data_IF_336773296013
#
_entry.id   IF_336773296013
#
_cell.length_a   1.000
_cell.length_b   1.000
_cell.length_c   1.000
_cell.angle_alpha   90.00
_cell.angle_beta   90.00
_cell.angle_gamma   90.00
#
_symmetry.space_group_name_H-M   'P 1'
#
loop_
_entity.id
_entity.type
_entity.pdbx_description
1 polymer ?
#
# COMPACT_ATOMS: atom_id res chain seq x y z
N UNK A 1 -20.01 8.18 -29.91
CA UNK A 1 -18.97 7.36 -28.41
C UNK A 1 -17.89 6.86 -28.72
N UNK A 2 -17.11 6.78 -27.88
CA UNK A 2 -15.86 5.88 -27.83
C UNK A 2 -15.71 5.20 -27.06
N UNK A 3 -15.63 3.64 -27.98
CA UNK A 3 -15.79 2.28 -26.95
C UNK A 3 -14.71 2.70 -25.39
N UNK A 4 -15.18 2.63 -24.69
CA UNK A 4 -14.37 2.39 -23.24
C UNK A 4 -14.28 0.50 -22.75
N UNK A 5 -13.74 0.34 -24.06
CA UNK A 5 -13.02 -0.98 -23.45
C UNK A 5 -11.58 -1.03 -23.15
N UNK A 6 -11.25 -1.74 -22.32
CA UNK A 6 -9.81 -2.14 -21.38
C UNK A 6 -9.42 -3.02 -21.86
N UNK A 7 -8.47 -3.20 -22.70
CA UNK A 7 -7.69 -4.51 -23.48
C UNK A 7 -6.22 -4.99 -22.63
N UNK A 8 -7.02 -6.29 -22.27
CA UNK A 8 -5.84 -6.94 -21.18
C UNK A 8 -5.45 -6.56 -19.67
N UNK A 9 -5.08 -7.19 -18.85
CA UNK A 9 -4.94 -6.62 -17.43
C UNK A 9 -4.00 -5.36 -17.21
N UNK A 10 -2.56 -5.08 -17.98
CA UNK A 10 -1.74 -3.98 -18.48
C UNK A 10 -2.83 -2.41 -18.49
N UNK A 11 -3.69 -2.34 -19.42
CA UNK A 11 -4.53 -1.79 -19.65
C UNK A 11 -5.94 -1.21 -18.62
N UNK A 12 -6.05 -2.40 -17.69
CA UNK A 12 -7.46 -2.10 -16.94
C UNK A 12 -6.59 -1.58 -15.53
N UNK A 13 -5.38 -1.94 -15.29
CA UNK A 13 -5.14 -1.35 -14.11
C UNK A 13 -5.02 0.31 -14.13
N UNK A 14 -5.29 0.57 -12.40
CA UNK A 14 -5.60 2.52 -12.54
C UNK A 14 -6.76 2.99 -13.04
N UNK A 15 -7.13 3.96 -12.79
CA UNK A 15 -8.28 5.17 -13.03
C UNK A 15 -9.42 4.32 -12.09
N UNK A 16 -8.86 4.02 -10.85
CA UNK A 16 -10.38 3.41 -9.53
C UNK A 16 -10.45 4.64 -9.00
N UNK A 17 -12.02 4.21 -8.57
CA UNK A 17 -12.91 5.21 -8.05
C UNK A 17 -12.08 5.80 -6.94
N UNK A 18 -12.68 7.26 -6.89
CA UNK A 18 -12.89 8.02 -5.35
C UNK A 18 -13.89 8.35 -4.89
N UNK A 19 -13.94 7.43 -3.55
CA UNK A 19 -15.02 6.80 -2.97
C UNK A 19 -15.13 7.76 -1.87
N UNK A 20 -16.32 9.07 -1.53
CA UNK A 20 -16.77 9.37 -0.09
C UNK A 20 -17.15 8.33 0.87
N UNK A 21 -16.56 8.70 1.74
CA UNK A 21 -17.02 7.56 3.04
C UNK A 21 -17.83 8.61 3.99
N UNK A 22 -19.33 8.17 3.22
CA UNK A 22 -20.59 9.43 4.04
C UNK A 22 -20.17 9.60 5.62
N UNK A 23 -20.53 8.37 5.88
CA UNK A 23 -20.16 7.94 7.92
C UNK A 23 -19.42 8.89 8.22
N UNK A 24 -18.25 8.91 7.55
CA UNK A 24 -16.67 9.81 8.15
C UNK A 24 -17.00 10.88 7.72
N UNK A 25 -17.49 11.51 6.74
CA UNK A 25 -17.93 12.82 6.15
C UNK A 25 -18.71 13.23 7.00
N UNK A 26 -19.76 12.67 7.23
CA UNK A 26 -21.27 12.88 8.84
C UNK A 26 -20.45 13.46 9.97
N UNK A 27 -19.53 12.16 10.08
CA UNK A 27 -19.17 12.35 11.60
C UNK A 27 -17.90 13.55 12.09
N UNK A 28 -17.39 14.01 10.84
CA UNK A 28 -16.27 14.82 10.65
C UNK A 28 -16.20 16.30 10.51
N UNK A 29 -17.48 16.51 9.60
CA UNK A 29 -17.81 17.69 9.24
C UNK A 29 -16.97 18.01 7.75
N UNK A 30 -16.20 17.31 7.48
CA UNK A 30 -15.12 17.22 6.46
C UNK A 30 -15.43 15.81 5.28
N UNK A 31 -15.54 16.38 4.21
CA UNK A 31 -15.17 15.38 3.02
C UNK A 31 -14.29 14.51 2.69
N UNK A 32 -14.29 13.23 3.61
CA UNK A 32 -13.26 12.18 3.46
C UNK A 32 -13.58 11.13 2.44
N UNK A 33 -12.66 10.94 1.51
CA UNK A 33 -12.30 10.40 0.13
C UNK A 33 -11.31 9.38 0.00
N UNK A 34 -12.13 8.12 -0.33
CA UNK A 34 -10.83 6.81 0.17
C UNK A 34 -10.67 6.47 -2.20
N UNK A 35 -9.35 6.99 -2.42
CA UNK A 35 -8.93 5.88 -3.82
C UNK A 35 -9.14 4.70 -3.65
N UNK A 36 -10.45 3.89 -4.01
CA UNK A 36 -10.41 2.41 -4.28
C UNK A 36 -9.31 1.79 -4.94
N UNK A 37 -8.28 1.74 -4.03
CA UNK A 37 -6.67 0.84 -4.82
C UNK A 37 -7.36 -0.92 -4.83
N UNK A 38 -7.76 -1.38 -4.12
CA UNK A 38 -8.36 -2.36 -4.01
C UNK A 38 -9.62 -3.18 -4.90
N UNK A 39 -9.70 -2.22 -5.95
CA UNK A 39 -10.69 -2.16 -7.56
C UNK A 39 -9.50 -2.28 -8.68
N UNK A 40 -8.33 -2.09 -8.74
CA UNK A 40 -7.33 -2.62 -9.65
C UNK A 40 -7.59 -4.61 -9.79
N UNK A 41 -6.98 -4.55 -10.91
CA UNK A 41 -7.45 -6.16 -11.54
C UNK A 41 -6.62 -7.60 -10.57
N UNK A 42 -5.78 -6.68 -10.01
CA UNK A 42 -5.03 -7.66 -9.08
C UNK A 42 -5.21 -6.72 -7.72
N UNK A 43 -6.39 -7.03 -7.29
CA UNK A 43 -6.91 -6.55 -5.83
C UNK A 43 -6.12 -5.75 -4.78
N UNK A 44 -5.28 -4.50 -5.56
CA UNK A 44 -4.23 -4.17 -4.57
C UNK A 44 -3.38 -2.90 -5.08
N UNK A 45 -3.30 -1.66 -4.55
CA UNK A 45 -2.24 -0.79 -4.94
C UNK A 45 -1.36 -0.74 -5.61
N UNK A 46 -0.29 -1.98 -5.51
CA UNK A 46 0.35 -2.54 -5.68
C UNK A 46 0.65 -3.07 -7.45
N UNK A 47 -0.41 -3.59 -7.93
CA UNK A 47 -0.84 -3.80 -9.09
C UNK A 47 0.08 -2.88 -9.87
N UNK A 48 -0.19 -0.88 -9.77
CA UNK A 48 0.44 -0.03 -10.66
C UNK A 48 2.11 -0.06 -10.29
N UNK A 49 2.43 -0.11 -9.16
CA UNK A 49 3.77 -0.35 -9.26
C UNK A 49 4.64 -1.37 -10.17
N UNK A 50 3.34 -2.39 -9.70
CA UNK A 50 4.18 -4.03 -10.47
C UNK A 50 4.21 -3.83 -12.18
N UNK A 51 2.96 -2.99 -12.45
CA UNK A 51 2.77 -2.72 -14.03
C UNK A 51 4.13 -1.61 -14.36
N UNK A 52 4.25 -0.44 -13.75
CA UNK A 52 5.32 0.51 -14.28
C UNK A 52 6.90 -0.08 -13.62
N UNK A 53 6.73 -0.71 -12.88
CA UNK A 53 8.47 -1.87 -12.62
C UNK A 53 8.84 -2.30 -13.82
N UNK A 54 7.73 -3.24 -14.69
CA UNK A 54 8.21 -4.14 -15.78
C UNK A 54 7.81 -3.46 -16.48
N UNK A 55 6.96 -2.16 -16.96
CA UNK A 55 7.11 -1.24 -18.25
C UNK A 55 8.61 -0.77 -18.35
N UNK A 56 9.03 0.07 -17.33
CA UNK A 56 10.17 0.67 -17.30
C UNK A 56 11.41 -0.40 -17.67
N UNK A 57 11.75 -1.54 -17.29
CA UNK A 57 12.32 -2.48 -17.05
C UNK A 57 12.49 -2.61 -18.38
N UNK A 58 11.55 -3.24 -19.69
CA UNK A 58 11.31 -3.51 -20.94
C UNK A 58 12.11 -2.33 -21.87
N UNK A 59 11.82 -1.24 -21.57
CA UNK A 59 12.22 0.06 -22.22
C UNK A 59 13.48 0.75 -22.04
N UNK A 60 14.34 -0.18 -21.04
CA UNK A 60 15.43 0.24 -20.61
C UNK A 60 16.24 -1.38 -21.46
N UNK A 61 15.67 -1.74 -21.39
CA UNK A 61 16.25 -2.81 -22.32
C UNK A 61 16.68 -4.37 -21.17
N UNK A 62 16.30 -3.74 -19.41
CA UNK A 62 16.60 -4.91 -19.00
C UNK A 62 15.87 -6.36 -18.06
N UNK A 63 14.38 -6.19 -19.08
CA UNK A 63 13.98 -7.43 -19.19
C UNK A 63 13.29 -7.72 -20.56
N UNK A 64 14.19 -8.74 -21.23
CA UNK A 64 13.75 -9.44 -22.87
C UNK A 64 12.57 -10.14 -22.42
N UNK A 65 12.17 -10.48 -23.72
CA UNK A 65 11.06 -11.74 -24.33
C UNK A 65 11.58 -13.07 -23.58
N UNK A 66 10.27 -13.33 -22.79
CA UNK A 66 10.78 -14.90 -22.17
C UNK A 66 11.81 -14.95 -20.59
N UNK A 67 12.18 -13.52 -20.31
CA UNK A 67 12.80 -13.49 -18.71
C UNK A 67 12.07 -13.70 -17.99
N UNK A 68 12.79 -13.34 -16.59
CA UNK A 68 12.24 -13.28 -15.48
C UNK A 68 12.04 -12.37 -15.08
N UNK A 69 11.01 -11.83 -13.98
CA UNK A 69 10.95 -11.03 -13.00
C UNK A 69 10.89 -11.48 -11.25
N UNK A 70 12.05 -10.89 -11.28
CA UNK A 70 12.28 -11.54 -9.68
C UNK A 70 11.90 -10.40 -8.40
N UNK A 71 11.61 -10.92 -7.42
CA UNK A 71 10.99 -10.13 -6.49
C UNK A 71 10.86 -11.00 -4.69
N UNK A 72 11.97 -9.52 -3.62
CA UNK A 72 11.86 -10.39 -2.17
C UNK A 72 10.33 -10.33 -2.16
N UNK A 73 9.41 -10.60 -1.85
CA UNK A 73 7.75 -10.36 -1.62
C UNK A 73 6.84 -11.42 -0.73
N UNK A 74 6.16 -11.06 0.84
CA UNK A 74 5.68 -12.00 1.09
C UNK A 74 3.84 -11.12 1.03
N UNK A 75 3.61 -10.22 0.28
CA UNK A 75 2.29 -9.49 0.16
C UNK A 75 2.11 -8.83 -1.46
N UNK A 76 1.22 -8.34 -1.61
CA UNK A 76 0.39 -7.47 -2.25
C UNK A 76 1.70 -7.31 -4.25
N UNK A 77 2.56 -7.05 -3.63
CA UNK A 77 3.73 -6.96 -4.68
C UNK A 77 3.83 -8.24 -5.56
N UNK A 78 4.19 -9.48 -5.01
CA UNK A 78 4.31 -10.27 -5.57
C UNK A 78 2.86 -10.93 -6.73
N UNK A 79 1.49 -10.70 -5.90
CA UNK A 79 0.79 -10.73 -6.73
C UNK A 79 0.23 -10.18 -8.06
N UNK A 80 0.95 -8.69 -7.76
CA UNK A 80 0.78 -7.87 -8.83
C UNK A 80 1.91 -8.18 -10.01
N UNK A 81 2.89 -8.45 -9.62
CA UNK A 81 4.28 -8.60 -10.44
C UNK A 81 3.85 -10.36 -11.08
N UNK A 82 3.44 -11.08 -10.40
CA UNK A 82 3.20 -12.28 -11.09
C UNK A 82 2.07 -12.63 -12.53
N UNK A 83 0.95 -11.27 -11.88
CA UNK A 83 0.01 -11.31 -12.98
C UNK A 83 -0.09 -10.22 -14.12
N UNK A 84 1.32 -9.51 -13.89
CA UNK A 84 1.68 -8.86 -15.10
C UNK A 84 2.88 -9.33 -15.67
N UNK A 85 3.37 -10.28 -14.87
CA UNK A 85 4.62 -11.37 -15.66
C UNK A 85 3.31 -12.67 -16.35
N UNK A 86 2.30 -12.75 -16.09
CA UNK A 86 1.43 -13.83 -16.97
C UNK A 86 0.96 -12.91 -18.04
N UNK A 87 0.28 -11.75 -18.47
CA UNK A 87 -0.01 -10.76 -18.86
C UNK A 87 0.87 -10.48 -19.93
N UNK A 88 2.25 -10.50 -20.12
CA UNK A 88 3.28 -10.34 -20.76
C UNK A 88 4.42 -11.34 -21.26
N UNK A 89 4.04 -13.03 -21.14
CA UNK A 89 4.72 -13.62 -20.96
C UNK A 89 5.73 -13.77 -20.42
N UNK A 90 6.32 -13.36 -19.29
CA UNK A 90 7.10 -14.00 -18.39
C UNK A 90 6.66 -14.54 -17.38
N UNK A 91 8.01 -14.96 -16.99
CA UNK A 91 8.26 -15.95 -15.43
C UNK A 91 8.44 -15.03 -14.06
N UNK A 92 7.99 -15.30 -13.22
CA UNK A 92 7.79 -14.45 -11.77
C UNK A 92 8.11 -15.37 -10.85
N UNK A 93 9.93 -14.79 -10.29
CA UNK A 93 10.56 -15.46 -8.98
C UNK A 93 9.78 -14.39 -8.03
N UNK A 94 9.36 -15.27 -6.54
CA UNK A 94 9.12 -14.73 -5.58
C UNK A 94 9.50 -15.36 -4.50
N UNK A 95 10.26 -14.62 -4.00
CA UNK A 95 11.41 -15.09 -2.78
C UNK A 95 11.06 -14.66 -1.72
N UNK A 96 10.01 -15.35 -0.53
CA UNK A 96 9.34 -14.93 0.61
C UNK A 96 9.82 -15.75 1.64
N UNK A 97 9.69 -14.92 3.10
CA UNK A 97 10.01 -15.72 4.46
C UNK A 97 8.85 -17.28 4.44
N UNK A 98 9.08 -18.04 4.85
CA UNK A 98 8.52 -19.28 5.42
C UNK A 98 7.49 -18.85 6.61
N UNK A 99 7.08 -18.21 7.05
CA UNK A 99 6.50 -18.34 8.05
C UNK A 99 5.38 -17.29 8.03
N UNK A 100 5.13 -17.29 6.51
CA UNK A 100 3.87 -16.40 5.72
C UNK A 100 3.07 -17.73 5.74
N UNK A 101 1.37 -17.07 5.55
CA UNK A 101 0.03 -17.68 5.73
C UNK A 101 0.44 -19.20 4.60
N UNK A 102 0.10 -20.01 4.92
CA UNK A 102 -0.31 -21.28 3.40
C UNK A 102 -0.95 -20.83 2.31
N UNK A 103 -1.87 -19.99 2.80
CA UNK A 103 -3.02 -19.10 1.72
C UNK A 103 -2.13 -18.02 1.26
N UNK A 104 -1.51 -17.50 1.48
CA UNK A 104 -0.53 -16.50 0.53
C UNK A 104 0.63 -17.07 -0.72
N UNK A 105 1.37 -18.34 0.15
CA UNK A 105 1.92 -19.15 -0.50
C UNK A 105 1.02 -19.91 -1.99
N UNK A 106 0.18 -20.16 -1.75
CA UNK A 106 -0.91 -20.72 -2.39
C UNK A 106 -1.60 -20.33 -3.24
N UNK A 107 -1.67 -18.81 -3.24
CA UNK A 107 -2.05 -17.73 -4.15
C UNK A 107 -1.52 -17.29 -5.39
N UNK A 108 0.24 -17.06 -5.15
CA UNK A 108 1.59 -17.03 -5.19
C UNK A 108 1.17 -18.36 -6.89
N UNK A 109 1.56 -19.34 -6.43
CA UNK A 109 1.30 -20.58 -7.05
C UNK A 109 0.17 -20.69 -8.02
N UNK A 110 -0.80 -20.19 -7.22
CA UNK A 110 -1.80 -20.43 -8.09
C UNK A 110 -1.67 -19.16 -9.16
N UNK A 111 -1.48 -18.12 -9.20
CA UNK A 111 -0.92 -17.30 -10.24
C UNK A 111 0.28 -17.43 -10.82
N UNK A 112 0.82 -18.96 -10.69
CA UNK A 112 2.27 -19.44 -11.63
C UNK A 112 3.19 -18.87 -11.64
N UNK A 113 3.01 -18.28 -10.38
CA UNK A 113 4.73 -17.91 -9.59
C UNK A 113 5.39 -18.96 -9.05
N UNK A 114 6.75 -19.05 -9.16
CA UNK A 114 7.71 -19.52 -8.85
C UNK A 114 8.34 -19.06 -7.32
N UNK A 115 7.57 -20.07 -6.13
CA UNK A 115 7.68 -19.51 -4.91
C UNK A 115 9.06 -20.27 -4.01
N UNK A 116 10.03 -19.33 -3.82
CA UNK A 116 11.27 -19.63 -2.94
C UNK A 116 11.02 -19.33 -1.45
N UNK A 117 11.07 -20.44 -0.36
CA UNK A 117 11.07 -19.50 1.33
C UNK A 117 12.52 -20.01 1.62
N UNK A 118 12.23 -19.05 2.39
CA UNK A 118 13.02 -18.41 2.97
C UNK A 118 13.17 -18.75 4.27
N UNK A 119 14.33 -18.65 5.77
CA UNK A 119 13.82 -18.76 7.35
C UNK A 119 14.13 -17.42 7.05
N UNK A 120 13.03 -17.17 7.93
CA UNK A 120 12.69 -15.78 8.79
C UNK A 120 14.31 -15.19 9.17
N UNK A 121 14.56 -13.66 8.64
CA UNK A 121 16.12 -13.24 8.92
C UNK A 121 15.46 -11.67 8.93
N UNK A 122 16.34 -10.94 9.92
CA UNK A 122 16.51 -9.61 9.70
C UNK A 122 16.62 -9.08 8.51
N UNK A 123 16.49 -7.76 8.23
CA UNK A 123 16.94 -7.08 6.95
C UNK A 123 18.64 -7.36 7.22
N UNK A 124 19.11 -7.17 7.82
CA UNK A 124 20.68 -6.97 8.24
C UNK A 124 21.32 -8.54 7.94
N UNK A 125 20.77 -9.79 7.57
CA UNK A 125 20.97 -10.38 7.16
C UNK A 125 21.09 -10.95 6.08
N UNK A 126 22.35 -11.23 4.98
CA UNK A 126 22.35 -11.74 4.00
C UNK A 126 20.92 -12.99 3.66
N UNK A 127 20.81 -13.43 4.64
CA UNK A 127 19.70 -14.96 4.61
C UNK A 127 18.12 -14.04 4.27
N UNK A 128 18.32 -12.79 4.56
CA UNK A 128 16.74 -12.39 4.54
C UNK A 128 16.11 -12.27 3.25
N UNK A 129 15.18 -12.40 2.72
CA UNK A 129 14.21 -12.83 1.60
C UNK A 129 14.34 -11.23 0.30
N UNK A 130 14.94 -10.30 0.91
CA UNK A 130 15.41 -9.02 0.39
C UNK A 130 16.29 -9.20 -0.75
N UNK A 131 17.78 -9.77 0.26
CA UNK A 131 18.96 -10.22 -0.44
C UNK A 131 19.06 -11.30 -0.99
N UNK A 132 18.13 -12.41 -0.86
CA UNK A 132 18.03 -13.56 -1.18
C UNK A 132 17.55 -13.86 -2.63
N UNK A 133 16.51 -12.27 -3.18
CA UNK A 133 15.94 -12.59 -4.32
C UNK A 133 16.94 -11.41 -5.23
N UNK A 134 17.94 -10.48 -4.49
CA UNK A 134 18.52 -9.94 -5.26
C UNK A 134 19.87 -10.94 -6.12
N UNK A 135 20.13 -12.08 -5.23
CA UNK A 135 21.05 -13.03 -5.41
C UNK A 135 20.39 -13.46 -6.50
N UNK A 136 19.29 -13.84 -6.20
CA UNK A 136 18.66 -15.14 -7.23
C UNK A 136 18.69 -14.37 -8.47
N UNK A 137 18.32 -12.79 -8.67
CA UNK A 137 18.24 -12.24 -9.91
C UNK A 137 19.73 -12.42 -10.88
N UNK A 138 20.35 -11.87 -9.94
CA UNK A 138 21.90 -12.47 -10.16
C UNK A 138 22.39 -13.85 -11.09
N UNK A 139 21.55 -14.95 -10.73
CA UNK A 139 21.94 -16.42 -10.94
C UNK A 139 20.93 -16.72 -12.46
N UNK A 140 19.86 -15.94 -12.22
CA UNK A 140 18.71 -16.56 -13.77
C UNK A 140 19.35 -15.85 -14.65
N UNK A 141 19.30 -15.94 -15.84
CA UNK A 141 19.54 -15.75 -17.04
C UNK A 141 18.54 -15.07 -17.48
N UNK A 142 18.72 -13.78 -18.08
CA UNK A 142 17.50 -12.83 -18.40
C UNK A 142 16.39 -12.36 -17.24
N UNK A 143 16.70 -12.22 -15.83
CA UNK A 143 16.25 -11.97 -15.47
C UNK A 143 16.37 -10.64 -14.71
N UNK A 144 15.08 -9.85 -14.12
CA UNK A 144 14.92 -8.48 -14.04
C UNK A 144 14.68 -8.55 -12.14
N UNK A 145 15.12 -8.35 -11.65
CA UNK A 145 14.96 -8.33 -10.23
C UNK A 145 14.37 -6.50 -10.06
N UNK A 146 12.67 -6.78 -9.60
CA UNK A 146 11.90 -5.25 -9.62
C UNK A 146 12.70 -4.71 -8.40
N UNK A 147 12.81 -4.85 -7.15
CA UNK A 147 13.29 -4.28 -6.19
C UNK A 147 12.51 -2.64 -5.84
N UNK A 148 11.38 -3.30 -5.19
CA UNK A 148 9.92 -2.28 -5.14
C UNK A 148 10.45 -1.10 -4.19
N UNK A 149 11.60 -1.18 -3.34
CA UNK A 149 11.84 -0.23 -2.07
C UNK A 149 12.60 0.55 -2.48
N UNK A 150 14.09 0.07 -3.55
CA UNK A 150 14.88 1.30 -4.11
C UNK A 150 14.34 1.49 -5.92
N UNK A 151 13.53 1.20 -6.40
CA UNK A 151 13.69 1.35 -7.74
C UNK A 151 12.43 2.38 -7.89
N UNK A 152 13.15 3.22 -8.18
CA UNK A 152 11.66 4.87 -8.41
C UNK A 152 10.73 4.59 -9.61
N UNK A 153 10.65 3.46 -10.16
CA UNK A 153 9.16 3.04 -11.18
C UNK A 153 8.36 3.11 -10.13
N UNK A 154 8.31 2.40 -9.05
CA UNK A 154 7.08 2.49 -8.20
C UNK A 154 6.70 3.82 -7.82
N UNK A 155 7.46 4.79 -7.45
CA UNK A 155 7.19 6.06 -7.36
C UNK A 155 6.69 7.14 -8.60
N UNK A 156 7.03 6.36 -9.43
CA UNK A 156 6.78 7.02 -11.15
C UNK A 156 4.88 6.66 -11.62
N UNK A 157 5.22 5.43 -11.11
CA UNK A 157 3.65 4.65 -11.14
C UNK A 157 2.49 5.81 -10.71
N UNK A 158 2.86 5.83 -8.91
CA UNK A 158 1.56 6.76 -8.53
C UNK A 158 2.16 8.91 -8.71
N UNK A 159 3.15 8.74 -9.11
CA UNK A 159 3.04 10.34 -9.94
C UNK A 159 2.37 10.49 -11.02
N UNK A 160 2.46 9.33 -12.10
CA UNK A 160 2.47 9.79 -13.10
C UNK A 160 0.84 9.47 -13.51
N UNK A 161 -0.15 8.26 -12.28
CA UNK A 161 -1.41 7.90 -12.48
C UNK A 161 -1.79 8.25 -11.42
N UNK A 162 -2.00 7.41 -10.00
CA UNK A 162 -2.54 7.75 -9.23
C UNK A 162 -2.82 8.99 -8.41
N UNK A 163 -2.11 10.08 -8.06
CA UNK A 163 -1.98 11.14 -7.95
C UNK A 163 -3.12 12.13 -8.90
N UNK A 164 -2.46 12.20 -10.34
CA UNK A 164 -3.59 13.13 -11.43
C UNK A 164 -4.78 12.27 -11.31
N UNK A 165 -5.08 11.14 -10.98
CA UNK A 165 -6.77 10.73 -11.07
C UNK A 165 -7.01 11.26 -9.90
N UNK A 166 -6.48 11.62 -8.31
CA UNK A 166 -7.37 12.15 -7.26
C UNK A 166 -7.23 13.62 -7.34
N UNK A 167 -6.46 14.32 -8.15
CA UNK A 167 -6.57 15.45 -8.33
C UNK A 167 -7.67 16.10 -9.40
N UNK A 168 -7.77 15.25 -10.88
CA UNK A 168 -8.50 15.36 -11.25
C UNK A 168 -9.84 15.36 -10.94
N UNK A 169 -10.06 14.07 -10.20
CA UNK A 169 -11.30 13.52 -9.57
C UNK A 169 -12.07 14.27 -8.25
N UNK A 170 -11.00 15.20 -7.66
CA UNK A 170 -11.69 16.25 -6.89
C UNK A 170 -11.64 17.57 -7.37
N UNK A 171 -11.44 17.81 -8.58
CA UNK A 171 -11.78 18.86 -9.15
C UNK A 171 -10.31 20.06 -9.11
N UNK A 172 -9.35 19.17 -8.71
CA UNK A 172 -8.46 20.10 -8.17
C UNK A 172 -9.13 21.02 -6.39
N UNK A 173 -9.98 20.30 -6.11
CA UNK A 173 -10.79 20.95 -4.34
C UNK A 173 -10.05 19.87 -3.68
N UNK A 174 -8.74 19.93 -2.79
CA UNK A 174 -8.39 19.15 -2.20
C UNK A 174 -7.60 19.60 -1.06
N UNK A 175 -7.58 19.63 0.01
CA UNK A 175 -6.86 20.71 1.28
C UNK A 175 -6.01 19.34 2.11
N UNK A 176 -6.08 18.51 1.78
CA UNK A 176 -5.32 17.06 2.68
C UNK A 176 -5.32 16.00 1.93
N UNK A 177 -4.20 15.11 2.02
CA UNK A 177 -3.81 13.61 1.66
C UNK A 177 -3.32 13.25 2.95
N UNK A 178 -2.95 11.84 3.48
CA UNK A 178 -2.64 10.85 4.82
C UNK A 178 -2.77 9.46 4.08
N UNK A 179 -1.85 8.68 4.52
CA UNK A 179 -1.30 7.58 3.94
C UNK A 179 -0.30 7.06 4.45
N UNK A 180 -0.31 5.98 4.70
CA UNK A 180 0.96 4.85 5.31
C UNK A 180 2.16 4.39 4.36
N UNK A 181 2.85 3.64 4.66
CA UNK A 181 4.05 3.46 3.91
C UNK A 181 4.95 2.47 4.40
N UNK A 182 4.83 1.33 3.42
CA UNK A 182 5.89 0.56 3.34
C UNK A 182 6.93 0.89 2.30
N UNK A 183 6.88 0.61 1.04
CA UNK A 183 8.11 1.08 0.05
C UNK A 183 8.30 2.22 -0.03
N UNK A 184 7.37 3.11 0.24
CA UNK A 184 7.45 4.64 -0.07
C UNK A 184 6.77 5.44 -1.09
N UNK A 185 6.66 4.06 -2.41
CA UNK A 185 6.39 4.48 -3.65
C UNK A 185 5.04 4.83 -3.36
N UNK A 186 4.00 4.34 -3.14
CA UNK A 186 1.85 5.65 -3.19
C UNK A 186 2.81 6.98 -2.31
N UNK A 187 3.53 6.92 -1.16
CA UNK A 187 3.12 8.17 -0.56
C UNK A 187 4.34 9.41 -1.62
N UNK A 188 5.21 8.68 -1.65
CA UNK A 188 6.20 10.08 -2.86
C UNK A 188 5.54 9.88 -4.04
N UNK A 189 5.35 9.22 -5.00
CA UNK A 189 4.96 9.90 -6.10
C UNK A 189 3.51 10.45 -5.80
N UNK A 190 2.58 10.56 -4.84
CA UNK A 190 1.36 10.51 -5.03
C UNK A 190 1.95 12.59 -4.14
N UNK A 191 2.17 12.83 -3.45
CA UNK A 191 2.74 13.79 -2.55
C UNK A 191 3.48 14.77 -3.12
N UNK A 192 4.54 14.14 -4.13
CA UNK A 192 5.47 15.12 -4.72
C UNK A 192 4.47 15.40 -5.68
N UNK A 193 3.55 15.07 -6.93
CA UNK A 193 3.18 15.13 -7.69
C UNK A 193 1.73 16.53 -7.02
N UNK A 194 1.07 16.18 -5.94
CA UNK A 194 -0.17 16.94 -5.54
C UNK A 194 0.93 18.22 -4.76
N UNK A 195 1.97 18.32 -4.46
CA UNK A 195 2.46 19.88 -4.11
C UNK A 195 2.90 20.29 -4.84
N UNK A 196 3.17 19.72 -6.15
CA UNK A 196 3.60 20.55 -7.01
C UNK A 196 2.36 21.54 -8.24
N UNK A 197 0.98 20.65 -7.93
CA UNK A 197 -0.67 21.04 -7.76
C UNK A 197 -0.62 22.28 -6.95
N UNK A 198 -0.30 22.10 -5.97
CA UNK A 198 -0.75 22.98 -4.32
C UNK A 198 0.47 22.41 -3.27
N UNK A 199 1.19 23.72 -3.23
CA UNK A 199 2.28 23.69 -2.35
C UNK A 199 1.44 23.78 -1.00
N UNK A 200 0.35 24.42 -0.57
CA UNK A 200 -0.30 24.61 0.23
C UNK A 200 -1.32 23.16 0.98
N UNK A 201 -1.75 22.21 0.27
CA UNK A 201 -1.94 20.96 0.46
C UNK A 201 -1.16 20.21 1.72
N UNK A 202 -2.11 19.80 2.81
CA UNK A 202 -1.56 19.05 3.93
C UNK A 202 -1.58 17.60 3.13
N UNK A 203 -0.10 17.68 3.94
CA UNK A 203 0.04 16.05 3.55
C UNK A 203 1.14 15.29 4.32
N UNK A 204 0.12 14.33 5.07
CA UNK A 204 0.83 13.46 6.33
C UNK A 204 1.12 12.01 5.99
N UNK A 205 2.10 11.92 6.78
CA UNK A 205 2.04 10.07 7.25
C UNK A 205 1.16 9.68 7.91
N UNK A 206 0.35 8.32 7.64
CA UNK A 206 0.11 7.57 9.19
C UNK A 206 0.68 6.37 9.17
N UNK A 207 1.67 6.54 10.46
CA UNK A 207 2.77 5.45 11.12
C UNK A 207 2.22 4.15 11.55
N UNK A 208 2.13 3.00 11.41
CA UNK A 208 1.33 1.71 12.68
C UNK A 208 2.68 1.63 13.57
N UNK A 209 2.52 1.25 14.63
CA UNK A 209 3.23 0.65 15.84
C UNK A 209 4.29 -0.18 15.16
N UNK A 210 5.61 -0.45 15.72
CA UNK A 210 6.54 -0.88 15.07
C UNK A 210 7.42 -0.61 14.05
N UNK A 211 6.92 0.69 13.37
CA UNK A 211 7.57 0.99 12.32
C UNK A 211 8.72 2.53 13.02
N UNK A 212 9.36 3.25 12.22
CA UNK A 212 10.46 4.23 12.37
C UNK A 212 10.05 5.38 11.60
N UNK A 213 8.90 5.16 10.65
CA UNK A 213 8.88 6.44 9.78
C UNK A 213 8.40 7.73 10.86
N UNK A 214 7.73 7.51 11.65
CA UNK A 214 6.91 8.60 12.75
C UNK A 214 8.14 8.97 13.06
N UNK A 215 8.70 8.48 13.78
CA UNK A 215 9.94 9.34 14.77
C UNK A 215 11.07 9.87 13.79
N UNK A 216 11.31 8.95 12.43
CA UNK A 216 12.15 9.31 11.87
C UNK A 216 11.98 11.48 11.37
N UNK A 217 10.41 11.29 10.78
CA UNK A 217 10.06 12.89 10.73
C UNK A 217 9.70 13.70 11.46
N UNK A 218 9.57 12.85 12.73
CA UNK A 218 9.02 14.19 13.95
C UNK A 218 10.83 14.47 14.98
N UNK A 219 11.71 13.43 14.75
CA UNK A 219 12.65 13.40 15.75
C UNK A 219 14.27 13.09 14.65
N UNK A 220 13.77 13.13 13.36
CA UNK A 220 15.32 12.58 12.64
C UNK A 220 15.61 11.46 13.23
N UNK A 221 14.94 10.73 13.53
CA UNK A 221 15.77 9.17 13.30
C UNK A 221 15.16 8.26 13.75
N UNK A 222 15.48 6.99 13.67
CA UNK A 222 14.32 5.59 13.36
C UNK A 222 14.39 4.81 14.44
N UNK A 223 13.27 4.94 15.31
CA UNK A 223 12.89 4.77 16.45
C UNK A 223 11.64 3.77 16.55
N UNK A 224 11.70 2.60 16.37
CA UNK A 224 10.67 1.56 16.00
C UNK A 224 10.64 0.99 17.55
N UNK A 225 8.76 0.98 17.91
CA UNK A 225 8.82 0.29 19.31
C UNK A 225 7.31 -0.55 19.22
N UNK A 226 7.55 -2.00 19.77
CA UNK A 226 6.65 -2.49 19.62
C UNK A 226 6.47 -3.44 18.11
N UNK A 227 5.48 -4.21 18.05
CA UNK A 227 4.96 -4.74 16.66
C UNK A 227 3.86 -4.44 16.25
N UNK A 228 3.41 -4.46 14.99
CA UNK A 228 1.86 -4.52 14.45
C UNK A 228 1.15 -5.57 13.94
N UNK A 229 -0.06 -6.13 13.61
CA UNK A 229 -0.65 -6.55 13.17
C UNK A 229 -0.71 -6.42 11.24
N UNK A 230 -0.36 -4.69 10.81
CA UNK A 230 -0.67 -4.59 9.89
C UNK A 230 0.64 -5.15 8.89
N UNK A 231 -0.45 -5.47 7.53
CA UNK A 231 0.38 -5.88 6.11
C UNK A 231 1.17 -4.75 5.20
N UNK A 232 2.50 -4.86 5.09
CA UNK A 232 2.65 -4.31 3.78
C UNK A 232 3.31 -2.82 4.03
N UNK A 233 3.23 -2.64 5.73
CA UNK A 233 3.83 -1.24 5.75
C UNK A 233 4.45 -1.29 7.20
N UNK A 234 4.94 -0.22 7.51
CA UNK A 234 5.68 -0.01 8.63
C UNK A 234 7.17 -0.68 8.34
N UNK A 235 8.06 0.21 8.48
CA UNK A 235 9.70 -0.21 8.01
C UNK A 235 10.30 1.10 8.47
N UNK A 236 12.09 0.51 9.02
CA UNK A 236 13.11 0.54 10.13
C UNK A 236 14.10 1.62 9.28
N UNK A 237 13.48 2.25 7.89
CA UNK A 237 14.87 2.54 7.32
C UNK A 237 14.14 3.98 6.24
N UNK A 238 14.53 4.86 5.50
CA UNK A 238 14.11 5.44 4.58
C UNK A 238 14.73 4.33 2.82
N UNK A 239 13.83 4.63 2.12
CA UNK A 239 13.67 4.05 0.90
C UNK A 239 14.03 4.99 0.11
N UNK A 240 14.74 5.04 -1.11
CA UNK A 240 14.85 5.60 -1.93
C UNK A 240 13.29 6.18 -2.92
N UNK A 241 12.33 5.29 -2.80
CA UNK A 241 11.13 5.68 -2.96
C UNK A 241 10.43 6.94 -1.99
N UNK A 242 10.66 6.36 -0.99
CA UNK A 242 9.68 7.32 0.26
C UNK A 242 10.37 8.63 0.48
N UNK A 243 11.95 8.85 0.21
CA UNK A 243 12.90 10.00 0.08
C UNK A 243 12.16 11.09 -0.85
N UNK A 244 11.33 10.75 -1.56
CA UNK A 244 10.56 11.35 -2.75
C UNK A 244 9.72 11.79 -2.41
N UNK A 245 8.59 11.60 -0.98
CA UNK A 245 7.69 12.12 0.05
C UNK A 245 7.86 13.56 0.39
N UNK A 246 6.94 14.27 -0.04
CA UNK A 246 6.74 15.68 0.39
C UNK A 246 5.85 15.51 1.52
N UNK A 247 5.90 15.99 2.74
CA UNK A 247 5.28 15.51 4.22
C UNK A 247 5.57 16.57 5.01
N UNK A 248 4.30 17.39 5.77
CA UNK A 248 4.11 18.57 6.42
C UNK A 248 4.32 18.03 7.37
N UNK A 249 3.97 16.54 7.67
CA UNK A 249 3.91 15.92 9.21
C UNK A 249 3.65 14.57 9.39
N UNK A 250 3.12 13.67 10.62
CA UNK A 250 2.75 12.33 10.67
C UNK A 250 1.92 11.78 11.90
N UNK A 251 1.32 11.25 11.49
CA UNK A 251 0.16 10.58 12.81
C UNK A 251 1.04 8.92 13.27
N UNK A 252 0.82 8.61 14.41
CA UNK A 252 0.88 6.93 14.85
C UNK A 252 -0.85 6.55 14.83
N UNK A 253 -0.81 5.00 14.27
CA UNK A 253 -2.29 4.62 14.41
C UNK A 253 -2.00 3.30 15.16
N UNK A 254 -2.83 2.86 16.15
CA UNK A 254 -2.61 1.68 16.88
C UNK A 254 -3.40 0.43 15.81
N UNK A 255 -2.99 -0.90 16.30
CA UNK A 255 -3.78 -2.06 15.90
C UNK A 255 -4.93 -2.07 16.44
N UNK A 256 -5.25 -1.51 17.89
CA UNK A 256 -6.94 -1.38 17.97
C UNK A 256 -7.83 -0.71 16.84
N UNK A 257 -6.80 0.79 16.63
CA UNK A 257 -7.74 1.81 15.85
C UNK A 257 -7.96 1.13 15.01
N UNK A 258 -6.70 0.23 14.33
CA UNK A 258 -6.77 -0.15 12.91
C UNK A 258 -8.58 -1.26 12.89
N UNK A 259 -8.19 -2.12 13.73
CA UNK A 259 -9.38 -3.04 13.82
C UNK A 259 -11.12 -2.13 13.95
N UNK A 260 -10.66 -1.69 14.45
CA UNK A 260 -12.12 -0.88 15.53
C UNK A 260 -12.48 0.06 14.03
N UNK A 261 -11.42 0.55 13.08
CA UNK A 261 -11.77 1.42 12.26
C UNK A 261 -12.22 0.68 10.59
N UNK A 262 -12.01 -0.66 10.75
CA UNK A 262 -12.22 -1.69 10.01
C UNK A 262 -14.01 -1.96 10.00
N UNK A 263 -13.88 -2.33 10.86
CA UNK A 263 -15.22 -3.04 11.51
C UNK A 263 -16.42 -1.91 11.49
N UNK A 264 -15.85 -0.46 11.99
CA UNK A 264 -17.18 0.80 11.59
C UNK A 264 -17.22 0.59 10.27
N UNK A 265 -16.11 0.64 9.19
CA UNK A 265 -16.65 1.00 7.91
C UNK A 265 -17.33 -0.28 7.16
N UNK A 266 -16.58 -1.31 7.34
CA UNK A 266 -18.07 -2.44 7.06
C UNK A 266 -19.31 -2.83 7.63
N UNK A 267 -19.18 -1.64 8.50
CA UNK A 267 -20.24 -1.49 9.56
C UNK A 267 -21.69 -0.19 8.18
N UNK A 268 -20.68 0.17 8.47
CA UNK A 268 -21.63 1.92 8.21
C UNK A 268 -21.21 2.21 6.82
N UNK A 269 -20.66 1.98 5.86
CA UNK A 269 -19.95 2.48 4.64
C UNK A 269 -20.05 0.87 3.64
N UNK A 270 -20.27 -0.30 4.27
CA UNK A 270 -20.18 -1.80 3.14
C UNK A 270 -18.89 -1.53 3.04
N UNK A 271 -17.75 -0.78 3.40
CA UNK A 271 -16.09 -0.89 2.81
C UNK A 271 -15.63 -1.88 3.50
N UNK A 272 -15.83 -3.07 2.56
CA UNK A 272 -14.99 -4.09 3.19
C UNK A 272 -13.21 -4.59 3.02
N UNK A 273 -12.30 -3.55 3.77
CA UNK A 273 -10.73 -3.27 3.46
C UNK A 273 -10.26 -4.01 4.38
N UNK A 274 -8.15 -3.95 4.00
CA UNK A 274 -7.11 -4.53 4.34
C UNK A 274 -6.89 -3.64 5.53
N UNK A 275 -5.91 -4.17 6.00
CA UNK A 275 -5.23 -3.40 7.46
C UNK A 275 -4.84 -1.62 6.96
N UNK A 276 -3.53 -1.64 6.27
CA UNK A 276 -3.32 -0.67 5.72
C UNK A 276 -4.18 0.10 5.25
N UNK A 277 -5.61 0.07 4.88
CA UNK A 277 -6.41 0.96 4.07
C UNK A 277 -6.89 1.52 5.21
N UNK A 278 -6.96 0.38 6.64
CA UNK A 278 -8.06 0.89 7.61
C UNK A 278 -7.18 2.08 8.72
N UNK A 279 -5.84 1.76 8.51
CA UNK A 279 -4.64 3.02 8.81
C UNK A 279 -4.95 4.24 8.30
N UNK A 280 -5.25 3.89 7.17
CA UNK A 280 -4.89 5.44 6.22
C UNK A 280 -6.62 5.84 6.67
N UNK A 281 -7.32 5.36 6.81
CA UNK A 281 -8.63 6.05 7.31
C UNK A 281 -8.67 6.74 8.67
N UNK A 282 -8.01 6.11 9.37
CA UNK A 282 -7.64 6.49 10.73
C UNK A 282 -6.94 7.81 10.56
N UNK A 283 -5.77 7.65 9.70
CA UNK A 283 -5.28 8.68 9.67
C UNK A 283 -6.04 9.87 8.77
N UNK A 284 -6.97 9.79 8.13
CA UNK A 284 -7.98 10.68 7.51
C UNK A 284 -8.57 11.57 8.50
N UNK A 285 -9.40 10.61 9.58
CA UNK A 285 -9.90 11.22 10.54
C UNK A 285 -9.06 11.92 11.49
N UNK A 286 -7.94 11.66 12.01
CA UNK A 286 -6.90 12.61 12.55
C UNK A 286 -6.46 13.67 11.76
N UNK A 287 -6.70 13.91 10.47
CA UNK A 287 -6.23 15.31 9.87
C UNK A 287 -7.21 15.61 9.55
N UNK A 288 -8.49 15.20 9.46
CA UNK A 288 -10.09 16.13 9.60
C UNK A 288 -10.01 16.88 10.68
N UNK A 289 -9.70 16.40 12.12
CA UNK A 289 -9.37 16.56 13.08
C UNK A 289 -8.75 17.90 13.47
N UNK A 290 -7.49 17.74 13.14
CA UNK A 290 -6.49 18.80 13.11
C UNK A 290 -6.95 20.10 11.86
N UNK A 291 -7.39 20.10 10.95
CA UNK A 291 -7.87 21.21 9.70
C UNK A 291 -8.77 21.48 10.42
N UNK A 292 -10.07 20.76 10.66
CA UNK A 292 -11.01 21.44 11.20
C UNK A 292 -12.15 21.18 10.23
N UNK A 293 -13.69 21.77 10.44
CA UNK A 293 -14.52 21.10 9.58
C UNK A 293 -14.81 21.98 8.17
N UNK A 294 -15.12 21.59 7.05
CA UNK A 294 -15.21 22.09 5.37
C UNK A 294 -14.24 21.30 4.86
N UNK A 295 -13.10 20.86 5.02
CA UNK A 295 -12.08 20.45 4.64
C UNK A 295 -12.17 19.31 3.42
N UNK A 296 -11.88 18.93 2.36
CA UNK A 296 -11.78 17.71 1.69
C UNK A 296 -10.36 17.21 1.52
N UNK A 297 -10.64 16.01 1.82
CA UNK A 297 -9.20 15.15 2.46
C UNK A 297 -9.37 13.46 1.92
N UNK A 298 -8.24 13.10 1.23
CA UNK A 298 -8.64 12.28 0.36
C UNK A 298 -7.26 11.05 1.19
N UNK A 299 -7.48 9.77 1.24
CA UNK A 299 -6.50 8.52 1.75
C UNK A 299 -6.80 7.33 0.48
N UNK A 300 -5.79 6.49 0.56
CA UNK A 300 -5.88 5.46 -0.46
C UNK A 300 -6.09 4.05 0.36
N UNK A 301 -7.38 3.53 -0.14
CA UNK A 301 -7.71 2.48 -0.09
C UNK A 301 -7.05 1.55 -0.72
N UNK A 302 -5.59 0.72 0.44
CA UNK A 302 -4.72 0.14 -0.60
C UNK A 302 -5.26 -1.49 -1.24
N UNK A 303 -5.94 -1.93 -0.54
CA UNK A 303 -6.28 -3.67 -0.88
C UNK A 303 -7.87 -3.94 -0.37
N UNK A 304 -8.67 -5.20 -0.47
CA UNK A 304 -9.72 -5.38 0.42
C UNK A 304 -9.56 -6.26 1.22
N UNK A 305 -10.73 -7.04 2.42
CA UNK A 305 -10.60 -7.09 3.21
C UNK A 305 -10.50 -8.85 3.23
N UNK A 306 -10.69 -9.54 1.63
CA UNK A 306 -10.63 -11.08 1.59
C UNK A 306 -9.42 -11.31 1.97
N UNK A 307 -7.59 -11.13 2.04
CA UNK A 307 -6.90 -11.44 2.22
C UNK A 307 -6.73 -11.43 3.71
N UNK A 308 -7.40 -11.31 4.46
CA UNK A 308 -7.59 -10.98 6.00
C UNK A 308 -8.24 -11.33 7.07
N UNK A 309 -9.42 -12.80 6.13
CA UNK A 309 -10.49 -12.97 7.20
C UNK A 309 -9.98 -14.17 7.87
N UNK A 310 -9.05 -14.66 7.77
CA UNK A 310 -8.46 -15.62 9.17
C UNK A 310 -7.69 -14.91 10.30
N UNK A 311 -7.28 -13.42 9.55
CA UNK A 311 -7.30 -12.55 11.00
C UNK A 311 -8.10 -11.31 11.65
N UNK A 312 -7.78 -10.38 10.62
CA UNK A 312 -8.87 -9.21 11.32
C UNK A 312 -9.79 -9.14 11.35
N UNK A 313 -10.40 -10.00 10.88
CA UNK A 313 -12.15 -10.39 10.71
C UNK A 313 -12.62 -11.23 11.52
N UNK A 314 -11.49 -12.07 11.82
CA UNK A 314 -11.87 -13.15 12.71
C UNK A 314 -11.86 -12.83 13.85
N UNK A 315 -12.82 -13.08 14.48
CA UNK A 315 -13.18 -12.66 16.11
C UNK A 315 -12.32 -13.60 17.27
N UNK A 316 -12.05 -15.17 16.89
CA UNK A 316 -10.97 -16.00 17.64
C UNK A 316 -9.98 -15.58 17.88
N UNK A 317 -9.23 -15.31 16.43
CA UNK A 317 -8.24 -14.12 15.99
C UNK A 317 -7.95 -12.95 17.11
N UNK A 318 -8.90 -12.48 17.08
CA UNK A 318 -8.89 -11.15 17.69
C UNK A 318 -9.09 -10.79 19.16
N UNK A 319 -9.82 -11.63 19.97
CA UNK A 319 -9.65 -12.38 20.76
C UNK A 319 -8.11 -12.45 21.55
N UNK A 320 -7.33 -13.71 20.96
CA UNK A 320 -6.24 -13.87 21.30
C UNK A 320 -5.46 -12.83 20.96
N UNK A 321 -5.77 -11.60 20.25
CA UNK A 321 -4.40 -10.76 20.12
C UNK A 321 -4.78 -9.72 21.34
N UNK A 322 -6.20 -9.80 21.85
CA UNK A 322 -6.49 -8.75 22.79
C UNK A 322 -7.04 -7.52 22.07
N UNK A 323 -7.70 -7.48 20.57
CA UNK A 323 -8.27 -6.84 19.79
C UNK A 323 -9.29 -6.72 19.48
N UNK A 324 -10.44 -7.28 20.29
CA UNK A 324 -11.68 -7.51 20.37
C UNK A 324 -12.17 -5.80 20.01
N UNK A 325 -13.05 -5.59 18.94
CA UNK A 325 -13.73 -5.00 18.68
C UNK A 325 -14.64 -4.06 19.99
N UNK A 326 -14.52 -2.98 20.45
CA UNK A 326 -15.35 -2.52 21.15
C UNK A 326 -16.32 -1.44 21.45
N UNK A 327 -15.32 -0.40 19.85
CA UNK A 327 -16.22 0.73 20.22
C UNK A 327 -17.66 0.94 19.23
N UNK A 328 -18.30 1.97 19.85
CA UNK A 328 -19.58 2.37 19.35
C UNK A 328 -19.69 3.38 18.01
N UNK A 329 -18.92 4.28 18.28
CA UNK A 329 -18.78 5.62 17.39
C UNK A 329 -17.04 5.37 16.91
N UNK A 330 -16.45 6.65 16.98
CA UNK A 330 -15.50 7.04 16.57
C UNK A 330 -14.61 7.82 17.80
N UNK A 331 -14.63 7.63 18.90
CA UNK A 331 -14.35 7.63 20.54
C UNK A 331 -12.37 6.88 20.07
N UNK A 332 -12.54 5.64 19.69
CA UNK A 332 -11.20 4.85 19.56
C UNK A 332 -10.19 5.78 18.26
N UNK A 333 -10.47 7.04 17.97
CA UNK A 333 -9.34 8.07 17.55
C UNK A 333 -8.74 8.67 18.51
N UNK A 334 -9.14 8.97 19.57
CA UNK A 334 -9.17 10.12 20.20
C UNK A 334 -7.86 9.25 21.68
N UNK A 335 -7.62 7.91 21.53
CA UNK A 335 -6.87 6.67 22.17
C UNK A 335 -5.16 6.94 21.34
#
# INVERSE_FOLDING_TARGET
>A
MTRDIRIGFANSVGNTPLIEIESLSAATGCTILGKAEFLNPGGSVKDRAALFMVLEAEKAGLLKAGGAIVEGTAGNTGIGLSLVANARGYRSVIVMPSNQSQEKIDLLRTLGAEVELTNPAPFSSPDNYYHVARKRSEEIENAFWANQFENLSNSDAHYQTTAPEIWRQTGGELDGIVMSSGTGGTIGGVTAYLKEQNSSLATYLIDPTGSGLYSYLTMGEFKAEGNSITEGIGINRATANFNRARLDGAFRGTDQQVIEMSQYLLKHDGLFIGSSAALNVVGAVKLARKLGKGHTIATILCDGGGRYQSRMYNPIWLAEKGLTPVAKGLEFIDE
#
